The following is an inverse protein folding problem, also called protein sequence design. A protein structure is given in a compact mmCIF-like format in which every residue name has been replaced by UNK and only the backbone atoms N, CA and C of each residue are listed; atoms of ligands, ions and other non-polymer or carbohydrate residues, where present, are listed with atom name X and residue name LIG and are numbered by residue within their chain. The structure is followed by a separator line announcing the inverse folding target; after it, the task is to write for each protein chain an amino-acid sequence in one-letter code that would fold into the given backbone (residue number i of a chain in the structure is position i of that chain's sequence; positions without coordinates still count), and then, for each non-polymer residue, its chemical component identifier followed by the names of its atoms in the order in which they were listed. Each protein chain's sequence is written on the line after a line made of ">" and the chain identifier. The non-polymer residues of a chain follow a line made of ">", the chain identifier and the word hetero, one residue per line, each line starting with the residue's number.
data_IF_581470504990
#
_entry.id   IF_581470504990
#
_cell.length_a   1.000
_cell.length_b   1.000
_cell.length_c   1.000
_cell.angle_alpha   90.00
_cell.angle_beta   90.00
_cell.angle_gamma   90.00
#
_symmetry.space_group_name_H-M   'P 1'
#
loop_
_entity.id
_entity.type
_entity.pdbx_description
1 polymer ?
#
# COMPACT_ATOMS: atom_id res chain seq x y z
N UNK A 1 45.85 -1.15 -17.72
CA UNK A 1 45.44 -1.52 -16.32
C UNK A 1 44.72 -1.46 -15.25
N UNK A 2 44.62 0.11 -15.00
CA UNK A 2 44.23 0.85 -13.96
C UNK A 2 42.51 1.42 -14.79
N UNK A 3 42.33 1.72 -15.85
CA UNK A 3 41.20 1.84 -16.44
C UNK A 3 40.30 0.90 -16.68
N UNK A 4 40.90 -0.21 -16.71
CA UNK A 4 39.84 -0.95 -16.79
C UNK A 4 38.86 -1.75 -15.47
N UNK A 5 39.83 -1.76 -14.51
CA UNK A 5 39.04 -2.12 -13.38
C UNK A 5 38.45 -1.03 -12.72
N UNK A 6 38.59 0.19 -13.09
CA UNK A 6 37.92 1.41 -12.45
C UNK A 6 36.53 1.33 -13.43
N UNK A 7 36.85 1.01 -14.60
CA UNK A 7 35.00 0.67 -15.28
C UNK A 7 34.07 -0.68 -15.21
N UNK A 8 35.03 -1.74 -14.58
CA UNK A 8 34.56 -2.75 -13.66
C UNK A 8 33.80 -2.31 -12.44
N UNK A 9 34.39 -1.97 -12.19
CA UNK A 9 33.94 -1.11 -10.44
C UNK A 9 32.47 -0.79 -10.81
N UNK A 10 32.54 0.34 -11.54
CA UNK A 10 31.85 1.61 -11.67
C UNK A 10 30.25 0.82 -12.43
N UNK A 11 30.85 -0.18 -13.30
CA UNK A 11 29.55 -0.98 -13.43
C UNK A 11 28.94 -1.92 -12.28
N UNK A 12 29.47 -2.17 -11.20
CA UNK A 12 29.04 -3.54 -10.53
C UNK A 12 28.29 -2.23 -9.43
N UNK A 13 28.72 -1.53 -8.97
CA UNK A 13 28.15 -0.52 -8.01
C UNK A 13 26.63 0.28 -8.64
N UNK A 14 26.69 0.76 -9.95
CA UNK A 14 25.52 0.83 -11.07
C UNK A 14 24.59 0.04 -11.03
N UNK A 15 25.19 -1.39 -10.91
CA UNK A 15 23.73 -2.45 -10.86
C UNK A 15 23.45 -2.74 -9.46
N UNK A 16 24.45 -2.75 -8.51
CA UNK A 16 24.07 -2.58 -7.50
C UNK A 16 22.63 -1.80 -6.68
N UNK A 17 23.28 -0.45 -7.39
CA UNK A 17 22.40 0.54 -7.44
C UNK A 17 21.07 0.77 -7.59
N UNK A 18 21.05 -0.07 -8.99
CA UNK A 18 20.02 -0.07 -9.67
C UNK A 18 19.19 -1.13 -9.32
N UNK A 19 19.45 -2.37 -8.95
CA UNK A 19 18.83 -3.26 -7.87
C UNK A 19 18.15 -3.23 -6.97
N UNK A 20 19.05 -2.52 -6.32
CA UNK A 20 18.43 -1.13 -4.85
C UNK A 20 17.05 -0.78 -4.83
N UNK A 21 17.85 0.29 -6.19
CA UNK A 21 16.45 0.79 -6.55
C UNK A 21 14.96 0.80 -6.93
N UNK A 22 15.17 -0.46 -7.91
CA UNK A 22 14.29 -1.48 -8.13
C UNK A 22 13.68 -2.22 -7.64
N UNK A 23 14.30 -2.54 -5.92
CA UNK A 23 13.97 -3.28 -4.38
C UNK A 23 13.25 -2.44 -4.15
N UNK A 24 13.57 -0.95 -3.69
CA UNK A 24 12.71 -0.22 -2.56
C UNK A 24 11.55 0.20 -2.80
N UNK A 25 10.37 0.30 -1.90
CA UNK A 25 9.23 0.98 -2.46
C UNK A 25 8.89 2.55 -2.25
N UNK A 26 10.46 2.85 -1.79
CA UNK A 26 10.80 4.34 -1.54
C UNK A 26 10.09 5.33 -3.11
N UNK A 27 10.55 4.85 -3.58
CA UNK A 27 10.60 5.22 -5.47
C UNK A 27 9.55 5.69 -5.77
N UNK A 28 8.19 4.72 -5.04
CA UNK A 28 7.31 4.88 -5.71
C UNK A 28 6.04 5.83 -4.69
N UNK A 29 6.67 6.29 -3.17
CA UNK A 29 5.74 7.04 -2.54
C UNK A 29 6.25 8.81 -2.60
N UNK A 30 5.23 9.57 -2.58
CA UNK A 30 4.87 10.88 -2.47
C UNK A 30 6.20 11.32 -1.95
N UNK A 31 6.30 12.42 -2.43
CA UNK A 31 7.26 13.81 -1.40
C UNK A 31 6.27 14.29 -0.53
N UNK A 32 6.89 15.27 0.45
CA UNK A 32 6.08 15.66 1.02
C UNK A 32 5.31 16.62 0.40
N UNK A 33 3.63 17.17 0.80
CA UNK A 33 3.16 17.65 0.55
C UNK A 33 2.40 17.05 -0.97
N UNK A 34 2.82 15.80 -1.66
CA UNK A 34 2.43 15.31 -2.90
C UNK A 34 1.85 14.33 -2.90
N UNK A 35 1.11 13.75 -3.61
CA UNK A 35 0.85 12.18 -3.81
C UNK A 35 0.62 11.31 -5.00
N UNK A 36 0.83 10.12 -5.39
CA UNK A 36 1.30 9.16 -6.57
C UNK A 36 -0.30 8.23 -6.13
N UNK A 37 -0.32 7.72 -7.59
CA UNK A 37 -1.60 7.19 -7.92
C UNK A 37 -1.48 6.40 -8.51
N UNK A 38 -1.99 5.01 -8.28
CA UNK A 38 -1.72 3.80 -8.62
C UNK A 38 -3.11 3.39 -8.94
N UNK A 39 -3.58 2.47 -10.39
CA UNK A 39 -4.92 2.10 -10.84
C UNK A 39 -4.32 0.51 -11.26
N UNK A 40 -5.78 -0.23 -11.35
CA UNK A 40 -6.16 -1.55 -12.66
C UNK A 40 -7.54 -1.86 -12.99
N UNK A 41 -7.89 -2.38 -13.83
CA UNK A 41 -9.03 -2.84 -14.21
C UNK A 41 -8.52 -4.38 -14.00
N UNK A 42 -9.23 -5.31 -13.70
CA UNK A 42 -9.34 -6.56 -13.57
C UNK A 42 -10.16 -7.61 -14.71
N UNK A 43 -9.40 -8.32 -15.63
CA UNK A 43 -10.35 -9.39 -16.58
C UNK A 43 -9.17 -10.88 -16.57
N UNK A 44 -9.35 -12.03 -15.58
CA UNK A 44 -10.78 -11.93 -15.17
C UNK A 44 -10.79 -11.04 -13.40
N UNK A 45 -12.05 -10.83 -13.25
CA UNK A 45 -12.47 -10.14 -11.91
C UNK A 45 -11.28 -10.99 -10.60
N UNK A 46 -10.93 -10.31 -9.22
CA UNK A 46 -9.97 -10.54 -8.44
C UNK A 46 -10.92 -11.13 -6.93
N UNK A 47 -10.96 -12.02 -6.23
CA UNK A 47 -11.44 -12.68 -5.25
C UNK A 47 -10.94 -11.54 -3.86
N UNK A 48 -12.32 -11.04 -3.26
CA UNK A 48 -11.64 -10.91 -1.78
C UNK A 48 -12.94 -11.03 -0.80
N UNK A 49 -11.89 -11.18 0.32
CA UNK A 49 -13.17 -11.24 1.70
C UNK A 49 -13.92 -10.42 2.25
N UNK A 50 -15.48 -10.54 2.16
CA UNK A 50 -16.05 -9.37 2.50
C UNK A 50 -16.45 -9.82 3.76
N UNK A 51 -16.45 -9.07 5.10
CA UNK A 51 -17.09 -9.18 6.47
C UNK A 51 -17.58 -8.21 6.83
N UNK A 52 -18.41 -8.65 7.79
CA UNK A 52 -18.57 -7.94 9.05
C UNK A 52 -17.97 -7.69 9.74
N UNK A 53 -18.17 -6.61 11.29
CA UNK A 53 -17.23 -6.69 12.42
C UNK A 53 -16.86 -7.92 12.83
N UNK A 54 -17.85 -8.40 13.57
CA UNK A 54 -18.02 -9.75 13.74
C UNK A 54 -17.69 -10.88 13.26
N UNK A 55 -17.49 -10.80 12.03
CA UNK A 55 -17.38 -11.93 10.98
C UNK A 55 -18.42 -12.79 10.70
N UNK A 56 -19.64 -12.50 11.36
CA UNK A 56 -20.68 -12.98 11.82
C UNK A 56 -21.07 -13.55 10.13
N UNK A 57 -20.91 -12.55 9.40
CA UNK A 57 -21.16 -12.63 8.01
C UNK A 57 -19.78 -12.52 6.90
N UNK A 58 -19.74 -13.38 6.29
CA UNK A 58 -18.89 -13.55 5.10
C UNK A 58 -19.34 -13.99 3.97
N UNK A 59 -18.39 -13.49 2.95
CA UNK A 59 -19.10 -13.52 1.41
C UNK A 59 -17.79 -13.40 1.35
N UNK A 60 -17.30 -13.61 -0.57
CA UNK A 60 -17.00 -13.29 -1.17
C UNK A 60 -16.92 -12.11 -2.69
N UNK A 61 -16.51 -11.17 -2.39
CA UNK A 61 -16.22 -10.05 -3.35
C UNK A 61 -15.57 -10.04 -4.46
N UNK A 62 -16.12 -10.01 -5.78
CA UNK A 62 -15.24 -9.97 -7.25
C UNK A 62 -14.55 -8.16 -7.85
N UNK A 63 -13.79 -8.52 -7.23
CA UNK A 63 -13.17 -6.80 -7.76
C UNK A 63 -12.87 -6.51 -8.82
N UNK A 64 -13.22 -5.63 -9.80
CA UNK A 64 -13.09 -5.45 -11.11
C UNK A 64 -12.14 -4.67 -11.50
N UNK A 65 -12.55 -3.51 -10.34
CA UNK A 65 -11.40 -2.51 -10.82
C UNK A 65 -10.75 -1.99 -8.81
N UNK A 66 -9.38 -1.36 -9.12
CA UNK A 66 -8.68 -1.23 -7.93
C UNK A 66 -7.69 0.14 -8.33
N UNK A 67 -8.06 1.51 -7.18
CA UNK A 67 -7.37 2.70 -7.28
C UNK A 67 -6.65 2.39 -5.75
N UNK A 68 -5.44 2.95 -6.07
CA UNK A 68 -4.84 2.74 -4.70
C UNK A 68 -4.47 4.78 -5.02
N UNK A 69 -4.40 5.83 -3.88
CA UNK A 69 -3.90 6.80 -3.47
C UNK A 69 -3.08 7.13 -2.43
N UNK A 70 -1.47 7.71 -2.43
CA UNK A 70 -1.13 7.43 -1.75
C UNK A 70 -0.60 9.04 -1.74
N UNK A 71 -0.84 9.75 -0.34
CA UNK A 71 -1.00 11.08 0.24
C UNK A 71 0.62 11.46 1.07
N UNK A 72 1.11 11.99 1.03
CA UNK A 72 1.85 12.53 2.21
C UNK A 72 2.02 14.23 2.56
N UNK A 73 0.71 14.52 3.71
CA UNK A 73 0.65 15.84 4.08
C UNK A 73 1.50 16.90 4.25
N UNK A 74 1.60 17.81 4.00
CA UNK A 74 2.78 18.84 4.41
C UNK A 74 2.81 19.05 5.83
N UNK A 75 2.06 18.98 6.74
CA UNK A 75 2.21 19.50 7.85
C UNK A 75 2.36 18.26 8.65
N UNK A 76 3.04 16.61 8.11
CA UNK A 76 3.23 15.73 8.99
C UNK A 76 4.67 15.56 9.34
N UNK A 77 5.09 15.62 10.86
CA UNK A 77 6.33 15.33 11.31
C UNK A 77 6.34 14.04 12.09
N UNK A 78 7.78 13.76 12.52
CA UNK A 78 8.21 12.38 13.38
C UNK A 78 7.61 12.61 14.16
N UNK A 79 6.81 11.49 14.63
CA UNK A 79 6.43 11.10 16.39
C UNK A 79 7.17 9.93 16.71
N UNK A 80 7.50 10.73 17.98
CA UNK A 80 8.01 10.13 19.02
C UNK A 80 7.32 10.39 20.45
N UNK A 81 6.85 8.91 20.62
CA UNK A 81 6.92 8.30 22.33
C UNK A 81 7.35 7.84 22.71
N UNK A 82 8.92 7.08 22.49
CA UNK A 82 9.81 6.86 23.15
C UNK A 82 9.15 5.20 23.53
N UNK A 83 7.92 4.61 22.71
CA UNK A 83 7.84 3.65 22.92
C UNK A 83 8.20 2.85 22.01
N UNK A 84 8.97 1.63 21.53
CA UNK A 84 9.20 0.71 20.68
C UNK A 84 8.00 0.66 19.81
N UNK A 85 8.16 1.03 18.69
CA UNK A 85 6.39 0.42 17.83
C UNK A 85 6.18 1.29 17.40
N UNK A 86 5.97 2.56 18.30
CA UNK A 86 4.85 3.87 17.63
C UNK A 86 5.39 4.94 17.39
N UNK A 87 6.61 4.94 17.19
CA UNK A 87 7.50 6.05 16.33
C UNK A 87 7.27 5.94 14.82
N UNK A 88 7.94 7.13 14.49
CA UNK A 88 7.93 6.99 12.61
C UNK A 88 8.60 8.21 12.39
N UNK A 89 9.00 7.83 11.01
CA UNK A 89 9.28 9.31 10.49
C UNK A 89 8.83 9.90 9.43
N UNK A 90 8.14 9.04 8.77
CA UNK A 90 7.00 9.11 7.87
C UNK A 90 5.38 9.13 8.13
N UNK A 91 4.69 9.45 7.69
CA UNK A 91 3.30 9.04 8.39
C UNK A 91 2.75 9.61 6.48
N UNK A 92 2.19 8.10 5.96
CA UNK A 92 1.15 8.30 4.78
C UNK A 92 -0.09 8.37 5.00
N UNK A 93 -0.97 8.73 3.69
CA UNK A 93 -2.64 8.49 4.04
C UNK A 93 -2.76 7.60 2.71
N UNK A 94 -2.60 6.48 2.90
CA UNK A 94 -3.29 5.31 1.76
C UNK A 94 -4.56 5.72 1.90
N UNK A 95 -5.43 5.96 0.25
CA UNK A 95 -6.95 5.97 0.11
C UNK A 95 -6.88 4.87 -0.53
N UNK A 96 -7.67 3.78 -0.27
CA UNK A 96 -8.10 2.75 -1.32
C UNK A 96 -9.72 2.47 -1.76
N UNK A 97 -9.31 2.35 -3.55
CA UNK A 97 -11.07 2.19 -3.97
C UNK A 97 -11.13 0.96 -4.70
N UNK A 98 -11.65 -0.22 -4.22
CA UNK A 98 -11.86 -1.59 -5.01
C UNK A 98 -13.47 -1.48 -5.29
N UNK A 99 -13.76 -1.08 -6.81
CA UNK A 99 -15.10 -1.63 -7.51
C UNK A 99 -15.51 -3.08 -7.32
N UNK A 100 -16.48 -3.42 -6.90
CA UNK A 100 -16.74 -4.92 -6.91
C UNK A 100 -17.62 -5.08 -8.40
N UNK A 101 -17.88 -6.17 -9.28
CA UNK A 101 -18.34 -7.06 -10.85
C UNK A 101 -19.87 -5.87 -10.35
N UNK A 102 -20.25 -6.33 -9.48
CA UNK A 102 -21.58 -6.07 -8.76
C UNK A 102 -21.91 -4.23 -9.15
N UNK A 103 -20.33 -3.71 -9.14
CA UNK A 103 -20.89 -1.95 -9.29
C UNK A 103 -20.84 -1.40 -7.84
N UNK A 104 -20.59 -1.93 -6.32
CA UNK A 104 -20.43 -1.90 -5.70
C UNK A 104 -18.85 -1.02 -5.54
N UNK A 105 -18.75 0.06 -4.61
CA UNK A 105 -17.96 0.92 -4.84
C UNK A 105 -17.14 0.49 -2.80
N UNK A 106 -16.17 0.18 -2.63
CA UNK A 106 -15.82 -0.02 -1.52
C UNK A 106 -14.52 1.28 -1.35
N UNK A 107 -14.73 1.85 -0.32
CA UNK A 107 -13.57 2.52 -0.26
C UNK A 107 -13.10 2.76 1.06
N UNK A 108 -11.68 2.88 1.29
CA UNK A 108 -10.79 2.70 2.67
C UNK A 108 -9.82 3.98 2.87
N UNK A 109 -9.46 4.51 4.20
CA UNK A 109 -8.75 4.66 4.57
C UNK A 109 -7.78 4.77 5.32
N UNK A 110 -6.24 4.53 5.02
CA UNK A 110 -5.53 3.71 6.40
C UNK A 110 -4.35 4.54 6.83
N UNK A 111 -3.26 4.35 7.77
CA UNK A 111 -2.22 5.31 7.93
C UNK A 111 -1.13 4.54 7.72
N UNK A 112 0.08 4.41 6.85
CA UNK A 112 1.25 3.65 6.38
C UNK A 112 2.00 4.54 7.26
N UNK A 113 3.02 3.95 8.18
CA UNK A 113 3.63 5.02 9.25
C UNK A 113 5.60 3.92 8.58
N UNK A 114 6.31 4.88 8.22
CA UNK A 114 7.68 4.80 8.16
C UNK A 114 8.99 5.63 8.87
N UNK A 115 9.59 4.30 9.07
CA UNK A 115 10.97 5.06 9.76
C UNK A 115 12.02 4.74 9.02
N UNK A 116 12.96 6.37 9.01
CA UNK A 116 14.46 6.05 8.53
C UNK A 116 15.54 4.92 9.09
N UNK A 117 14.76 3.62 9.26
CA UNK A 117 16.02 2.60 9.44
C UNK A 117 16.57 2.26 8.44
N UNK A 118 17.80 1.33 8.52
CA UNK A 118 18.17 0.84 7.07
C UNK A 118 17.71 -0.32 6.50
N UNK A 119 16.32 -1.08 7.72
CA UNK A 119 15.56 -2.19 7.20
C UNK A 119 14.53 -1.16 6.58
N UNK A 120 13.80 -0.38 7.12
CA UNK A 120 12.65 0.54 6.11
C UNK A 120 13.19 1.05 4.80
N UNK A 121 14.33 1.53 4.75
CA UNK A 121 15.09 1.92 3.45
C UNK A 121 15.33 1.37 2.77
N UNK A 122 15.42 -0.28 3.31
CA UNK A 122 15.63 -1.35 1.77
C UNK A 122 14.21 -2.26 1.85
N UNK A 123 13.23 -2.00 2.51
CA UNK A 123 12.27 -2.48 2.07
C UNK A 123 11.43 -2.39 1.37
N UNK A 124 10.88 -3.75 0.75
CA UNK A 124 10.03 -3.40 -0.96
C UNK A 124 8.30 -3.22 -0.55
N UNK A 125 8.18 -2.97 0.61
CA UNK A 125 6.74 -2.77 0.95
C UNK A 125 6.51 -1.65 2.14
N UNK A 126 5.20 -1.80 2.23
CA UNK A 126 4.88 -0.41 3.17
C UNK A 126 3.64 -1.19 4.04
N UNK A 127 3.77 -0.75 5.41
CA UNK A 127 2.46 -1.53 5.92
C UNK A 127 1.44 -0.28 6.40
N UNK A 128 0.33 -0.69 6.24
CA UNK A 128 -0.53 0.30 6.42
C UNK A 128 -2.01 0.03 7.82
N UNK A 129 -2.09 0.44 8.49
CA UNK A 129 -3.43 0.04 9.56
C UNK A 129 -4.28 1.18 9.56
N UNK A 130 -5.40 1.08 10.39
CA UNK A 130 -6.30 1.95 11.08
C UNK A 130 -6.63 1.66 12.74
N UNK A 131 -6.35 2.41 13.15
CA UNK A 131 -5.82 2.46 14.66
C UNK A 131 -7.27 2.08 15.66
N UNK A 132 -8.22 1.98 14.85
CA UNK A 132 -9.82 1.83 15.81
C UNK A 132 -10.42 0.32 15.24
N UNK A 133 -9.73 -0.47 15.26
CA UNK A 133 -10.03 -2.29 14.73
C UNK A 133 -10.44 -2.31 13.44
N UNK A 134 -10.19 -0.98 12.27
CA UNK A 134 -10.08 -0.96 11.04
C UNK A 134 -9.11 -1.85 10.35
N UNK A 135 -8.10 -2.11 11.26
CA UNK A 135 -7.48 -3.39 10.27
C UNK A 135 -6.27 -3.32 9.50
N UNK A 136 -5.39 -4.09 9.06
CA UNK A 136 -4.47 -3.57 8.13
C UNK A 136 -4.33 -4.06 6.71
N UNK A 137 -3.60 -3.15 5.96
CA UNK A 137 -2.91 -4.11 4.79
C UNK A 137 -1.74 -3.86 4.48
N UNK A 138 -0.48 -4.66 3.97
CA UNK A 138 0.42 -4.35 3.30
C UNK A 138 0.67 -4.28 1.59
N UNK A 139 1.18 -2.74 1.30
CA UNK A 139 1.70 -2.38 0.32
C UNK A 139 2.92 -3.01 -0.53
N UNK A 140 2.92 -3.78 -1.46
CA UNK A 140 4.31 -4.16 -1.93
C UNK A 140 4.73 -3.60 -2.95
N UNK A 141 6.01 -3.61 -3.82
CA UNK A 141 6.04 -2.82 -4.41
C UNK A 141 6.18 -4.46 -5.91
N UNK A 142 5.85 -3.87 -7.09
CA UNK A 142 5.57 -5.08 -7.95
C UNK A 142 6.80 -4.91 -9.05
N UNK A 143 7.75 -6.16 -8.62
CA UNK A 143 8.99 -6.19 -8.87
C UNK A 143 9.03 -6.18 -10.39
N UNK A 144 9.86 -5.35 -10.92
CA UNK A 144 9.90 -5.10 -12.70
C UNK A 144 8.65 -4.04 -12.90
N UNK A 145 7.65 -3.55 -12.06
CA UNK A 145 6.39 -2.71 -12.78
C UNK A 145 6.65 -1.31 -11.98
N UNK A 146 6.75 0.10 -12.79
CA UNK A 146 6.23 0.70 -11.45
C UNK A 146 4.71 0.74 -10.98
N UNK A 147 4.32 -0.12 -10.15
CA UNK A 147 3.53 -0.05 -9.49
C UNK A 147 3.37 -1.16 -7.81
N UNK A 148 2.24 -1.12 -7.44
CA UNK A 148 2.11 -1.44 -5.96
C UNK A 148 1.37 -2.86 -6.11
N UNK A 149 1.11 -3.48 -5.24
CA UNK A 149 0.51 -4.28 -4.88
C UNK A 149 -0.09 -4.54 -3.72
N UNK A 150 -1.65 -3.89 -3.06
CA UNK A 150 -2.07 -3.97 -1.82
C UNK A 150 -2.60 -5.77 -1.78
N UNK A 151 -1.77 -5.75 -0.75
CA UNK A 151 -1.84 -7.58 -0.18
C UNK A 151 -2.56 -7.75 1.04
N UNK A 152 -3.65 -8.10 1.11
CA UNK A 152 -4.08 -9.01 2.64
C UNK A 152 -3.39 -9.70 2.38
N UNK A 153 -2.78 -10.24 3.85
CA UNK A 153 -2.32 -11.66 4.12
C UNK A 153 -3.23 -12.36 5.02
N UNK A 154 -3.48 -13.78 4.98
CA UNK A 154 -4.66 -14.32 5.85
C UNK A 154 -4.98 -13.49 7.19
N UNK A 155 -6.10 -13.30 7.60
CA UNK A 155 -6.61 -13.14 8.59
C UNK A 155 -6.69 -11.43 8.58
N UNK A 156 -5.95 -10.67 7.67
CA UNK A 156 -5.81 -9.08 7.15
C UNK A 156 -7.24 -8.74 7.26
N UNK A 157 -7.63 -7.35 7.11
CA UNK A 157 -8.80 -7.03 6.47
C UNK A 157 -8.90 -5.28 6.63
N UNK A 158 -9.52 -4.79 5.87
CA UNK A 158 -9.32 -3.17 5.83
C UNK A 158 -11.30 -2.82 5.93
N UNK A 159 -11.68 -1.99 7.19
CA UNK A 159 -13.05 -1.44 7.54
C UNK A 159 -13.25 -0.81 6.07
N UNK A 160 -14.34 -0.71 5.52
CA UNK A 160 -14.58 -0.23 4.11
C UNK A 160 -15.98 0.94 5.50
N UNK A 161 -15.45 2.34 4.50
CA UNK A 161 -17.07 3.16 5.00
C UNK A 161 -16.68 4.09 6.21
N UNK A 162 -16.95 5.06 6.32
CA UNK A 162 -16.90 5.74 7.48
C UNK A 162 -16.06 5.87 8.43
N UNK A 163 -16.03 6.83 9.10
CA UNK A 163 -14.77 7.11 10.07
C UNK A 163 -15.14 5.83 11.67
N UNK A 164 -13.69 5.83 12.73
CA UNK A 164 -13.92 4.59 14.13
C UNK A 164 -15.99 5.44 14.36
N UNK A 165 -16.25 4.58 14.43
CA UNK A 165 -17.62 4.39 15.83
C UNK A 165 -18.22 4.36 14.61
N UNK A 166 -18.35 4.77 13.03
CA UNK A 166 -20.22 4.71 12.77
C UNK A 166 -20.65 3.69 11.94
N UNK A 167 -21.85 3.27 11.38
CA UNK A 167 -22.55 2.54 11.03
C UNK A 167 -22.06 0.98 10.81
N UNK A 168 -23.00 0.53 10.11
CA UNK A 168 -22.56 -1.39 10.15
C UNK A 168 -21.59 -1.21 9.11
N UNK A 169 -20.36 -1.07 9.59
CA UNK A 169 -18.54 -1.31 8.35
C UNK A 169 -18.78 -2.25 7.87
N UNK A 170 -18.31 -2.43 7.12
CA UNK A 170 -18.27 -3.42 6.05
C UNK A 170 -16.29 -3.60 6.03
N UNK A 171 -15.88 -4.75 5.92
CA UNK A 171 -14.16 -4.85 6.02
C UNK A 171 -14.12 -5.58 4.03
N UNK A 172 -13.65 -5.44 3.36
CA UNK A 172 -12.45 -5.67 2.19
C UNK A 172 -10.99 -6.67 2.90
N UNK A 173 -10.38 -8.11 2.50
CA UNK A 173 -9.74 -8.38 2.76
C UNK A 173 -9.54 -10.10 2.43
N UNK A 174 -8.76 -10.84 3.44
CA UNK A 174 -8.10 -11.77 3.18
C UNK A 174 -8.48 -12.52 4.22
N UNK A 175 -9.58 -13.78 4.57
CA UNK A 175 -9.40 -14.80 6.06
C UNK A 175 -8.92 -15.67 5.73
N UNK A 176 -8.15 -16.73 4.64
CA UNK A 176 -7.50 -17.83 5.00
C UNK A 176 -6.45 -17.90 3.98
N UNK A 177 -6.55 -17.26 3.22
CA UNK A 177 -5.90 -16.86 2.03
C UNK A 177 -5.62 -15.28 1.64
N UNK A 178 -4.30 -15.38 1.46
CA UNK A 178 -3.64 -14.23 1.17
C UNK A 178 -4.27 -13.84 -0.38
N UNK A 179 -5.07 -12.47 -0.10
CA UNK A 179 -5.34 -11.62 -1.46
C UNK A 179 -4.94 -10.25 -1.67
N UNK A 180 -4.66 -10.36 -3.45
CA UNK A 180 -3.63 -9.08 -4.06
C UNK A 180 -4.35 -8.58 -5.15
N UNK A 181 -4.37 -7.06 -4.75
CA UNK A 181 -4.74 -6.25 -5.85
C UNK A 181 -3.53 -5.58 -6.56
N UNK A 182 -2.79 -5.51 -7.16
CA UNK A 182 -1.96 -5.50 -7.80
C UNK A 182 -2.34 -4.09 -8.92
N UNK A 183 -1.70 -3.25 -8.70
CA UNK A 183 -1.99 -1.76 -9.42
C UNK A 183 -0.74 -0.75 -9.69
N UNK A 184 -1.10 -0.52 -11.41
CA UNK A 184 -0.16 0.53 -11.86
C UNK A 184 -0.09 1.51 -11.50
N UNK A 185 0.94 2.14 -12.03
CA UNK A 185 1.38 3.69 -11.62
C UNK A 185 0.30 4.34 -12.64
N UNK A 186 -0.70 5.14 -12.21
CA UNK A 186 -1.76 5.98 -12.86
C UNK A 186 -1.20 7.40 -12.80
N UNK A 187 -1.83 8.12 -13.81
CA UNK A 187 -1.81 10.07 -13.33
C UNK A 187 -2.96 9.98 -12.23
N UNK A 188 -2.76 10.92 -11.83
CA UNK A 188 -2.87 12.31 -10.47
C UNK A 188 -4.33 12.00 -10.71
N UNK A 189 -4.76 12.21 -11.71
CA UNK A 189 -6.36 12.85 -12.31
C UNK A 189 -7.18 11.28 -12.33
N UNK A 190 -6.63 10.34 -12.44
CA UNK A 190 -7.13 8.93 -12.17
C UNK A 190 -7.71 8.61 -10.39
N UNK A 191 -7.26 9.32 -9.73
CA UNK A 191 -7.29 9.10 -8.52
C UNK A 191 -8.17 10.29 -7.37
N UNK A 192 -8.17 11.94 -8.79
CA UNK A 192 -8.37 12.98 -7.94
C UNK A 192 -9.96 12.73 -7.59
N UNK A 193 -10.44 13.36 -6.76
CA UNK A 193 -12.04 12.94 -6.07
C UNK A 193 -13.07 14.01 -7.04
#
# INVERSE_FOLDING_TARGET
>A
MIRTAAVVAAAVWSTMALALFLWRIEPLLPARGGSTCFAADYSPARPVDLSSPRRDHRSIGEVSSTRLAIHFLPGEHPFRSGTPGLDYDWRYVLKLEARLVNGELLTSEAFCNRSDTFGDRIMPALFCDIDCDGGTITLWRNIGRSGLTARFEAGERLRTGGSCGEGRPLYIGADQEARSLPADAAPQQTCAE
#
